data_IF_470054274880
#
_entry.id   IF_470054274880
#
_cell.length_a   1.000
_cell.length_b   1.000
_cell.length_c   1.000
_cell.angle_alpha   90.00
_cell.angle_beta   90.00
_cell.angle_gamma   90.00
#
_symmetry.space_group_name_H-M   'P 1'
#
loop_
_entity.id
_entity.type
_entity.pdbx_description
1 polymer ?
#
# COMPACT_ATOMS: atom_id res chain seq x y z
N UNK A 1 -18.05 11.11 23.58
CA UNK A 1 -16.67 11.61 22.36
C UNK A 1 -16.51 10.55 21.41
N UNK A 2 -17.17 11.04 20.43
CA UNK A 2 -16.48 10.06 18.91
C UNK A 2 -15.19 9.87 19.43
N UNK A 3 -14.88 8.67 18.85
CA UNK A 3 -13.09 8.14 18.56
C UNK A 3 -12.43 8.88 17.55
N UNK A 4 -11.59 9.49 17.69
CA UNK A 4 -10.84 9.96 16.61
C UNK A 4 -10.85 9.00 15.08
N UNK A 5 -10.87 8.07 15.37
CA UNK A 5 -11.10 6.55 14.45
C UNK A 5 -12.65 6.66 13.82
N UNK A 6 -13.27 7.92 14.19
CA UNK A 6 -15.09 7.22 13.62
C UNK A 6 -15.57 8.89 13.07
N UNK A 7 -14.31 9.65 12.31
CA UNK A 7 -14.61 10.94 12.10
C UNK A 7 -14.45 10.46 10.35
N UNK A 8 -15.36 10.68 9.36
CA UNK A 8 -16.36 9.89 8.16
C UNK A 8 -15.18 10.99 7.12
N UNK A 9 -14.47 10.71 6.33
CA UNK A 9 -13.57 11.04 5.42
C UNK A 9 -14.22 10.57 3.99
N UNK A 10 -13.24 11.03 2.72
CA UNK A 10 -13.71 10.67 1.77
C UNK A 10 -12.34 10.91 0.49
N UNK A 11 -12.52 10.81 -0.91
CA UNK A 11 -11.58 11.30 -1.41
C UNK A 11 -11.93 12.22 -2.46
N UNK A 12 -13.31 12.82 -1.94
CA UNK A 12 -13.49 14.14 -2.72
C UNK A 12 -14.86 15.00 -2.07
N UNK A 13 -14.86 16.38 -2.44
CA UNK A 13 -15.80 17.19 -1.80
C UNK A 13 -15.15 17.82 -0.15
N UNK A 14 -15.98 18.47 0.58
CA UNK A 14 -15.69 19.04 1.74
C UNK A 14 -15.09 18.34 3.11
N UNK A 15 -14.90 16.42 2.63
CA UNK A 15 -14.16 15.88 3.41
C UNK A 15 -13.15 14.74 2.72
N UNK A 16 -12.80 15.66 1.40
CA UNK A 16 -11.60 14.99 0.32
C UNK A 16 -10.32 15.43 1.57
N UNK A 17 -8.87 14.92 0.36
CA UNK A 17 -7.43 14.82 0.58
C UNK A 17 -7.17 16.49 1.47
N UNK A 18 -7.41 16.89 0.52
CA UNK A 18 -7.24 18.88 1.05
C UNK A 18 -8.06 19.10 2.62
N UNK A 19 -9.03 18.34 2.92
CA UNK A 19 -9.45 19.00 3.61
C UNK A 19 -9.29 17.61 5.17
N UNK A 20 -8.48 16.39 4.89
CA UNK A 20 -8.65 15.82 6.30
C UNK A 20 -8.09 16.47 6.89
N UNK A 21 -7.00 17.06 7.51
CA UNK A 21 -6.36 17.73 8.54
C UNK A 21 -7.71 18.13 8.80
N UNK A 22 -8.27 19.06 8.35
CA UNK A 22 -9.26 19.96 8.98
C UNK A 22 -9.92 18.97 10.21
N UNK A 23 -10.55 17.77 9.58
CA UNK A 23 -11.47 16.81 10.17
C UNK A 23 -11.63 17.01 11.65
N UNK A 24 -10.45 16.54 12.16
CA UNK A 24 -10.37 16.44 13.73
C UNK A 24 -8.72 16.59 13.85
N UNK A 25 -8.52 16.93 15.65
CA UNK A 25 -7.37 16.75 16.26
C UNK A 25 -6.73 15.93 15.24
N UNK A 26 -6.90 14.88 15.93
CA UNK A 26 -5.95 13.69 15.21
C UNK A 26 -5.15 13.87 14.00
N UNK A 27 -5.92 14.14 12.92
CA UNK A 27 -5.61 14.33 11.55
C UNK A 27 -5.01 14.90 11.26
N UNK A 28 -5.09 16.28 12.20
CA UNK A 28 -4.22 17.83 12.00
C UNK A 28 -2.91 17.17 12.39
N UNK A 29 -2.81 16.46 13.58
CA UNK A 29 -1.59 16.30 14.32
C UNK A 29 -0.57 15.20 13.44
N UNK A 30 -1.65 14.29 12.67
CA UNK A 30 -0.42 13.58 11.28
C UNK A 30 -0.24 14.31 10.06
N UNK A 31 -0.85 15.12 9.55
CA UNK A 31 -0.76 16.19 8.83
C UNK A 31 0.45 16.95 8.67
N UNK A 32 0.54 17.37 10.06
CA UNK A 32 2.04 18.21 10.58
C UNK A 32 3.29 17.35 10.25
N UNK A 33 3.75 16.49 9.92
CA UNK A 33 4.74 15.43 9.25
C UNK A 33 5.13 15.64 8.09
N UNK A 34 6.19 16.11 7.98
CA UNK A 34 6.82 16.99 7.07
C UNK A 34 6.83 16.46 5.28
N UNK A 35 7.16 15.25 6.08
CA UNK A 35 7.13 14.50 4.32
C UNK A 35 6.33 13.56 4.03
N UNK A 36 5.11 14.20 3.43
CA UNK A 36 4.30 13.68 3.09
C UNK A 36 3.83 12.62 1.74
N UNK A 37 3.11 11.67 1.79
CA UNK A 37 2.84 10.71 0.84
C UNK A 37 1.53 10.49 -0.02
N UNK A 38 1.28 10.14 -1.13
CA UNK A 38 2.21 8.94 -1.70
C UNK A 38 3.41 10.67 -2.25
N UNK A 39 4.39 10.57 -3.42
CA UNK A 39 4.99 11.31 -3.92
C UNK A 39 5.27 10.50 -5.89
N UNK A 40 5.95 11.59 -6.91
CA UNK A 40 6.10 11.55 -7.99
C UNK A 40 7.66 10.72 -7.53
N UNK A 41 8.02 9.33 -7.68
CA UNK A 41 9.19 8.81 -8.12
C UNK A 41 9.91 8.97 -9.75
N UNK A 42 10.95 9.68 -9.54
CA UNK A 42 11.86 9.96 -10.81
C UNK A 42 13.11 9.83 -10.75
N UNK A 43 13.63 8.24 -11.74
CA UNK A 43 15.33 7.74 -11.77
C UNK A 43 15.96 8.70 -11.69
N UNK A 44 16.00 9.58 -12.43
CA UNK A 44 17.22 10.19 -12.80
C UNK A 44 17.36 11.71 -11.53
N UNK A 45 16.52 11.45 -10.70
CA UNK A 45 16.37 12.70 -9.42
C UNK A 45 17.01 11.74 -8.27
N UNK A 46 17.28 10.17 -8.05
CA UNK A 46 17.64 9.29 -7.05
C UNK A 46 19.00 9.79 -6.65
N UNK A 47 19.07 9.41 -5.20
CA UNK A 47 20.93 9.56 -4.75
C UNK A 47 20.85 8.43 -5.01
N UNK A 48 22.66 8.36 -4.88
CA UNK A 48 23.08 6.71 -5.04
C UNK A 48 22.51 5.99 -3.79
N UNK A 49 22.23 4.52 -4.05
CA UNK A 49 22.58 4.03 -3.06
C UNK A 49 23.21 3.75 -1.88
N UNK A 50 23.10 3.63 -0.87
CA UNK A 50 23.48 3.30 0.10
C UNK A 50 23.71 1.54 0.70
N UNK A 51 24.28 1.42 1.60
CA UNK A 51 24.24 -0.41 1.78
C UNK A 51 22.45 -0.46 2.37
N UNK A 52 22.00 -1.41 2.04
CA UNK A 52 20.26 -2.10 2.05
C UNK A 52 20.18 -3.15 2.78
N UNK A 53 19.73 -3.41 3.56
CA UNK A 53 19.39 -4.55 3.97
C UNK A 53 17.89 -5.25 4.07
N UNK A 54 17.14 -5.51 2.97
CA UNK A 54 16.07 -5.34 3.22
C UNK A 54 15.90 -7.03 2.67
N UNK A 55 15.39 -7.65 3.57
CA UNK A 55 14.86 -9.05 3.14
C UNK A 55 13.25 -9.51 3.20
N UNK A 56 12.71 -10.32 2.52
CA UNK A 56 11.31 -10.29 2.24
C UNK A 56 11.13 -12.03 3.08
N UNK A 57 10.46 -12.60 3.78
CA UNK A 57 10.39 -13.59 4.55
C UNK A 57 8.95 -13.79 4.55
N UNK A 58 8.37 -14.00 3.53
CA UNK A 58 6.99 -14.54 3.16
C UNK A 58 6.60 -15.59 3.43
N UNK A 59 5.57 -16.20 3.74
CA UNK A 59 4.73 -17.66 3.43
C UNK A 59 3.23 -17.79 3.22
N UNK A 60 2.97 -18.88 2.55
CA UNK A 60 1.29 -19.18 2.44
C UNK A 60 0.75 -19.16 3.80
N UNK A 61 -0.28 -17.94 4.09
CA UNK A 61 -0.90 -17.78 5.18
C UNK A 61 -2.40 -17.70 5.47
N UNK A 62 -2.91 -17.37 6.42
CA UNK A 62 -4.65 -17.28 6.14
C UNK A 62 -4.87 -15.87 6.27
N UNK A 63 -5.40 -15.33 5.62
CA UNK A 63 -6.19 -13.99 5.41
C UNK A 63 -7.89 -13.71 5.60
N UNK A 64 -7.61 -12.95 6.42
CA UNK A 64 -9.75 -11.92 5.94
C UNK A 64 -9.87 -11.02 5.31
N UNK A 65 -10.64 -11.08 4.16
CA UNK A 65 -11.07 -9.63 3.78
C UNK A 65 -12.37 -8.65 4.46
N UNK A 66 -12.06 -7.52 4.23
CA UNK A 66 -12.51 -6.73 4.72
C UNK A 66 -12.66 -5.66 3.70
N UNK A 67 -13.87 -4.86 3.77
CA UNK A 67 -14.26 -3.41 3.14
C UNK A 67 -13.66 -2.47 4.16
N UNK A 68 -12.99 -1.77 4.09
CA UNK A 68 -12.80 -0.59 5.16
C UNK A 68 -11.67 0.52 4.40
N UNK A 69 -12.35 2.00 4.74
CA UNK A 69 -11.59 3.24 4.42
C UNK A 69 -11.51 3.22 2.73
N UNK A 70 -12.54 2.49 1.90
CA UNK A 70 -12.98 2.51 0.80
C UNK A 70 -12.10 1.60 -0.16
N UNK A 71 -11.71 0.80 0.67
CA UNK A 71 -10.90 -0.48 -0.12
C UNK A 71 -11.03 -1.99 0.55
N UNK A 72 -10.81 -2.61 -0.15
CA UNK A 72 -10.76 -3.90 0.31
C UNK A 72 -9.43 -3.95 1.06
N UNK A 73 -9.13 -4.92 2.27
CA UNK A 73 -7.61 -5.10 2.98
C UNK A 73 -7.97 -6.47 3.16
N UNK A 74 -7.58 -7.42 3.21
CA UNK A 74 -6.37 -8.43 3.35
C UNK A 74 -5.39 -8.45 4.75
N UNK A 75 -6.46 -8.72 5.86
CA UNK A 75 -5.21 -8.84 6.95
C UNK A 75 -5.30 -10.09 7.44
N UNK A 76 -4.14 -10.82 7.81
CA UNK A 76 -3.90 -12.00 8.25
C UNK A 76 -4.23 -12.51 9.47
N UNK A 77 -4.52 -13.33 9.98
CA UNK A 77 -4.69 -14.09 11.13
C UNK A 77 -3.80 -14.11 12.24
N UNK A 78 -2.37 -14.45 11.76
CA UNK A 78 -1.17 -14.64 12.15
C UNK A 78 -0.04 -13.70 11.78
N UNK A 79 1.05 -13.24 12.23
CA UNK A 79 2.01 -12.54 12.36
C UNK A 79 2.69 -13.70 11.22
N UNK A 80 3.05 -13.76 10.31
CA UNK A 80 3.70 -15.31 9.82
C UNK A 80 4.23 -14.63 8.60
N UNK A 81 3.98 -13.69 8.08
CA UNK A 81 4.61 -13.10 7.14
C UNK A 81 5.47 -12.05 7.18
N UNK A 82 6.65 -11.69 7.44
CA UNK A 82 7.46 -9.99 7.67
C UNK A 82 8.58 -9.70 6.73
N UNK A 83 8.89 -8.46 6.87
CA UNK A 83 9.99 -7.90 6.37
C UNK A 83 11.11 -7.96 6.87
N UNK A 84 12.39 -8.19 6.55
CA UNK A 84 13.49 -7.57 7.81
C UNK A 84 14.09 -6.50 7.14
N UNK A 85 14.12 -5.20 8.17
CA UNK A 85 14.66 -3.90 7.43
C UNK A 85 15.84 -3.68 8.25
N UNK A 86 17.15 -3.49 8.03
CA UNK A 86 18.18 -3.63 8.69
C UNK A 86 18.28 -3.79 10.02
N UNK A 87 17.87 -5.45 9.92
CA UNK A 87 18.53 -6.07 10.69
C UNK A 87 16.77 -6.13 12.23
N UNK A 88 15.68 -5.44 11.42
CA UNK A 88 14.40 -4.99 12.64
C UNK A 88 13.38 -5.81 11.57
N UNK A 89 12.56 -6.74 12.50
CA UNK A 89 11.67 -7.30 11.67
C UNK A 89 10.36 -6.56 11.98
N UNK A 90 9.66 -6.08 10.40
CA UNK A 90 8.45 -5.63 10.28
C UNK A 90 7.46 -6.65 10.46
N UNK A 91 6.27 -6.73 10.60
CA UNK A 91 5.69 -8.16 10.36
C UNK A 91 4.23 -7.55 9.34
N UNK A 92 3.56 -8.24 8.60
CA UNK A 92 2.72 -7.59 7.91
C UNK A 92 1.52 -7.94 8.47
N UNK A 93 0.70 -6.57 8.87
CA UNK A 93 -0.68 -6.54 9.00
C UNK A 93 -1.82 -6.01 7.76
N UNK A 94 -1.68 -6.25 6.78
CA UNK A 94 -2.44 -5.29 5.66
C UNK A 94 -1.76 -5.63 4.19
N UNK A 95 -2.88 -5.76 3.44
CA UNK A 95 -2.54 -5.78 1.91
C UNK A 95 -3.81 -4.87 1.67
N UNK A 96 -3.92 -3.64 0.95
CA UNK A 96 -5.39 -3.17 0.10
C UNK A 96 -4.42 -2.58 -1.06
N UNK A 97 -5.16 -2.14 -2.10
CA UNK A 97 -4.88 -1.32 -3.03
C UNK A 97 -5.35 -0.29 -3.40
N UNK A 98 -5.10 0.71 -4.30
CA UNK A 98 -5.45 1.94 -4.43
C UNK A 98 -5.59 1.98 -6.35
N UNK A 99 -6.88 2.70 -6.66
CA UNK A 99 -7.07 3.17 -7.84
C UNK A 99 -7.52 4.30 -8.80
N UNK A 100 -7.09 5.26 -9.54
CA UNK A 100 -5.53 4.40 -10.07
C UNK A 100 -4.32 4.03 -8.76
N UNK A 101 -3.21 4.21 -8.83
CA UNK A 101 -2.06 4.24 -8.32
C UNK A 101 -1.52 5.23 -7.64
N UNK A 102 -1.57 5.58 -6.37
CA UNK A 102 -0.75 6.86 -5.83
C UNK A 102 0.71 7.41 -5.83
N UNK A 103 1.79 6.41 -6.25
CA UNK A 103 2.89 6.73 -6.70
C UNK A 103 2.49 7.33 -7.86
N UNK A 104 3.25 7.90 -9.11
CA UNK A 104 3.61 8.05 -10.14
C UNK A 104 5.45 7.28 -10.32
N UNK A 105 5.62 6.66 -11.32
CA UNK A 105 7.30 6.65 -11.64
C UNK A 105 7.05 7.31 -12.85
N UNK A 106 8.46 8.14 -13.10
CA UNK A 106 8.70 9.05 -14.24
C UNK A 106 7.30 9.28 -15.13
N UNK A 107 6.67 10.33 -14.84
CA UNK A 107 5.38 10.79 -14.80
C UNK A 107 4.32 9.86 -15.42
N UNK A 108 4.31 8.54 -15.26
CA UNK A 108 3.66 7.49 -15.88
C UNK A 108 2.60 7.17 -14.56
N UNK A 109 1.41 7.50 -14.65
CA UNK A 109 0.38 6.47 -13.27
C UNK A 109 0.34 5.35 -13.44
N UNK A 110 -0.06 4.34 -12.96
CA UNK A 110 -0.72 3.16 -13.26
C UNK A 110 -1.97 3.02 -12.54
N UNK A 111 -2.82 1.84 -13.60
CA UNK A 111 -4.15 1.54 -13.06
C UNK A 111 -4.14 1.51 -11.53
N UNK A 112 -3.21 0.81 -10.61
CA UNK A 112 -3.52 -0.40 -10.07
C UNK A 112 -2.50 0.09 -9.08
N UNK A 113 -2.43 0.16 -7.13
CA UNK A 113 -1.25 0.00 -6.88
C UNK A 113 -1.51 -0.66 -5.32
N UNK A 114 -0.90 -2.02 -5.35
CA UNK A 114 -1.04 -2.46 -3.69
C UNK A 114 0.04 -1.95 -2.87
N UNK A 115 -0.39 -1.88 -1.79
CA UNK A 115 0.36 -1.28 -0.51
C UNK A 115 0.34 -2.80 0.55
N UNK A 116 1.33 -3.22 0.14
CA UNK A 116 1.77 -4.30 1.62
C UNK A 116 2.04 -3.49 2.99
N UNK A 117 1.16 -3.83 4.16
CA UNK A 117 1.90 -3.08 5.15
C UNK A 117 1.99 -3.60 6.11
N UNK A 118 3.46 -3.28 6.77
CA UNK A 118 4.08 -3.81 7.98
C UNK A 118 4.05 -3.13 9.25
N UNK A 119 4.68 -3.69 10.28
CA UNK A 119 4.33 -2.72 11.56
C UNK A 119 5.57 -3.88 12.62
N UNK A 120 6.99 -2.95 13.28
CA UNK A 120 7.66 -3.52 13.93
C UNK A 120 6.69 -3.88 15.43
N UNK A 121 7.97 -4.58 16.72
CA UNK A 121 6.85 -4.54 17.73
C UNK A 121 6.44 -3.00 18.84
N UNK A 122 7.41 -2.04 18.11
CA UNK A 122 7.68 -0.97 18.74
C UNK A 122 6.09 0.05 17.88
N UNK A 123 5.83 -0.63 17.07
CA UNK A 123 4.40 0.33 16.21
C UNK A 123 5.28 1.00 15.05
N UNK A 124 6.02 1.24 14.21
CA UNK A 124 6.89 1.25 13.40
C UNK A 124 6.38 1.08 12.27
N UNK A 125 5.69 2.13 11.57
CA UNK A 125 5.35 0.60 9.87
C UNK A 125 6.78 1.06 9.03
N UNK A 126 6.30 0.24 7.63
CA UNK A 126 6.97 -0.13 6.48
C UNK A 126 6.24 -0.35 5.53
N UNK A 127 5.92 0.14 4.45
CA UNK A 127 4.59 -0.06 3.60
C UNK A 127 5.73 -0.23 2.41
N UNK A 128 5.27 -1.54 1.65
CA UNK A 128 5.67 -1.95 0.62
C UNK A 128 4.41 -1.77 -0.92
N UNK A 129 4.99 -0.86 -1.47
CA UNK A 129 4.42 -0.38 -3.21
C UNK A 129 4.32 -1.18 -4.51
N UNK A 130 3.27 -1.99 -5.14
CA UNK A 130 4.05 -2.52 -6.13
C UNK A 130 2.63 -2.24 -7.18
N UNK A 131 2.87 -1.70 -8.38
CA UNK A 131 1.83 -0.85 -9.19
C UNK A 131 1.73 -1.84 -10.12
N UNK A 132 0.51 -1.63 -11.05
CA UNK A 132 0.51 -2.89 -11.64
C UNK A 132 -1.19 -2.15 -13.06
N UNK A 133 -0.14 -2.36 -14.33
CA UNK A 133 -1.67 -2.80 -15.43
C UNK A 133 -2.50 -4.12 -15.11
N UNK A 134 -4.31 -3.32 -15.66
CA UNK A 134 -4.99 -4.06 -15.73
C UNK A 134 -5.13 -4.80 -16.87
N UNK A 135 -5.18 -6.12 -16.83
CA UNK A 135 -5.48 -6.86 -18.14
C UNK A 135 -6.60 -7.78 -18.19
N UNK A 136 -6.92 -8.26 -19.60
CA UNK A 136 -8.07 -9.38 -19.73
C UNK A 136 -7.53 -10.80 -19.18
N UNK A 137 -6.42 -10.73 -19.39
CA UNK A 137 -5.55 -12.21 -18.88
C UNK A 137 -6.15 -12.28 -17.70
N UNK A 138 -6.59 -13.69 -17.21
CA UNK A 138 -6.37 -14.39 -15.96
C UNK A 138 -4.72 -14.47 -15.14
N UNK A 139 -4.53 -13.60 -14.28
CA UNK A 139 -3.62 -13.43 -13.77
C UNK A 139 -3.27 -15.18 -13.09
N UNK A 140 -2.00 -15.23 -12.29
CA UNK A 140 -2.03 -16.53 -11.01
C UNK A 140 -2.87 -16.23 -9.97
N UNK A 141 -3.17 -15.33 -9.50
CA UNK A 141 -4.66 -14.76 -8.61
C UNK A 141 -5.88 -15.28 -8.85
N UNK A 142 -5.92 -15.79 -10.41
CA UNK A 142 -7.01 -15.78 -10.67
C UNK A 142 -7.41 -17.48 -11.53
N UNK A 143 -5.72 -17.41 -12.34
CA UNK A 143 -5.41 -18.92 -12.90
C UNK A 143 -5.54 -20.13 -12.24
N UNK A 144 -5.43 -20.07 -11.12
CA UNK A 144 -5.84 -21.45 -10.16
C UNK A 144 -7.27 -21.50 -9.86
N UNK A 145 -7.88 -21.95 -10.51
CA UNK A 145 -9.36 -22.68 -9.39
C UNK A 145 -8.99 -23.75 -8.37
N UNK A 146 -8.34 -23.10 -7.91
CA UNK A 146 -7.92 -23.75 -6.68
C UNK A 146 -9.32 -23.01 -5.53
N UNK A 147 -10.35 -23.94 -5.05
CA UNK A 147 -11.00 -22.55 -4.48
C UNK A 147 -10.79 -22.72 -2.98
N UNK A 148 -9.44 -23.46 -2.87
CA UNK A 148 -9.12 -23.25 -1.59
C UNK A 148 -8.22 -21.68 -1.43
N UNK A 149 -8.15 -20.73 -2.63
CA UNK A 149 -7.53 -19.56 -2.10
C UNK A 149 -8.32 -18.55 -1.67
N UNK A 150 -9.42 -18.60 -2.27
CA UNK A 150 -10.67 -17.82 -1.98
C UNK A 150 -12.27 -18.75 -1.55
N UNK A 151 -12.14 -18.16 -0.09
CA UNK A 151 -13.56 -18.98 0.17
C UNK A 151 -14.79 -17.44 0.66
N UNK A 152 -14.85 -16.96 -0.62
CA UNK A 152 -15.99 -15.67 -0.59
C UNK A 152 -17.36 -15.44 0.37
N UNK A 153 -17.34 -16.85 0.71
CA UNK A 153 -19.08 -17.08 1.70
C UNK A 153 -18.39 -17.16 3.01
N UNK A 154 -17.32 -17.58 3.35
CA UNK A 154 -16.63 -17.14 4.65
C UNK A 154 -15.44 -16.32 4.77
N UNK A 155 -15.58 -15.32 3.87
CA UNK A 155 -14.40 -13.87 4.25
C UNK A 155 -12.80 -14.45 4.35
N UNK A 156 -12.59 -16.07 3.64
CA UNK A 156 -11.48 -16.34 3.97
C UNK A 156 -10.22 -16.74 2.72
N UNK A 157 -9.33 -16.59 3.06
CA UNK A 157 -8.43 -16.46 1.84
C UNK A 157 -7.05 -17.25 2.52
N UNK A 158 -6.36 -18.01 1.18
CA UNK A 158 -4.97 -18.46 1.59
C UNK A 158 -3.78 -18.54 0.55
N UNK A 159 -2.90 -17.80 0.52
CA UNK A 159 -1.95 -17.29 -0.62
C UNK A 159 -0.82 -16.87 0.74
N UNK A 160 0.34 -17.20 -0.59
CA UNK A 160 1.53 -16.55 -0.43
C UNK A 160 1.66 -15.17 -0.50
N UNK A 161 2.23 -14.20 0.37
CA UNK A 161 2.12 -12.49 -0.03
C UNK A 161 3.29 -12.74 -1.05
N UNK A 162 4.46 -13.61 -1.11
CA UNK A 162 5.39 -13.20 -2.24
C UNK A 162 4.30 -13.24 -3.74
N UNK A 163 3.59 -13.28 -3.71
CA UNK A 163 3.21 -13.21 -4.93
C UNK A 163 2.58 -11.99 -5.74
N UNK A 164 2.32 -11.45 -4.70
CA UNK A 164 2.39 -9.89 -5.50
C UNK A 164 3.84 -8.99 -5.82
N UNK A 165 5.00 -9.58 -5.25
CA UNK A 165 6.07 -9.21 -5.35
C UNK A 165 7.14 -9.63 -6.81
N UNK A 166 7.74 -8.45 -7.38
CA UNK A 166 8.65 -8.85 -8.93
C UNK A 166 9.72 -10.16 -8.53
N UNK A 167 9.95 -10.77 -9.36
CA UNK A 167 11.72 -11.46 -9.28
C UNK A 167 12.18 -10.38 -8.97
N UNK A 168 12.47 -9.67 -9.58
CA UNK A 168 13.21 -8.77 -9.70
C UNK A 168 13.21 -7.21 -8.75
N UNK A 169 14.06 -7.46 -7.69
CA UNK A 169 13.89 -6.54 -6.73
C UNK A 169 14.14 -4.91 -6.80
N UNK A 170 14.10 -4.62 -7.90
CA UNK A 170 14.76 -3.06 -7.85
C UNK A 170 13.57 -1.88 -7.07
N UNK A 171 13.79 -1.06 -6.91
CA UNK A 171 13.02 -0.19 -6.14
C UNK A 171 13.43 1.25 -5.25
N UNK A 172 12.21 2.25 -5.50
CA UNK A 172 12.67 3.43 -4.67
C UNK A 172 12.73 3.07 -3.26
N UNK A 173 13.39 3.70 -2.59
CA UNK A 173 13.02 4.03 -1.02
C UNK A 173 13.01 5.39 -0.56
N UNK A 174 12.08 5.76 0.00
CA UNK A 174 12.23 7.24 0.95
C UNK A 174 11.39 6.89 2.21
N UNK A 175 11.46 8.08 2.83
CA UNK A 175 10.60 8.02 4.17
C UNK A 175 9.12 9.54 3.86
N UNK A 176 8.29 8.52 4.42
CA UNK A 176 7.05 9.26 4.01
C UNK A 176 6.06 9.28 5.13
N UNK A 177 4.91 8.91 4.51
CA UNK A 177 3.76 8.86 5.42
C UNK A 177 2.86 7.72 5.29
N UNK A 178 1.50 7.49 6.17
CA UNK A 178 0.74 7.06 5.76
C UNK A 178 -0.28 7.95 4.33
N UNK A 179 -0.85 7.25 4.03
CA UNK A 179 -1.32 8.02 2.42
C UNK A 179 -3.01 8.07 2.86
N UNK A 180 -3.78 7.59 4.01
CA UNK A 180 -5.01 7.85 4.22
C UNK A 180 -5.05 8.09 5.72
N UNK A 181 -5.78 9.26 6.48
CA UNK A 181 -6.15 9.62 8.06
C UNK A 181 -5.66 8.53 8.41
N UNK A 182 -5.11 8.90 9.71
CA UNK A 182 -4.19 10.12 9.97
C UNK A 182 -3.20 10.88 9.15
N UNK A 183 -2.64 10.60 7.88
CA UNK A 183 -1.37 10.64 7.07
C UNK A 183 -0.14 11.06 7.98
N UNK A 184 0.14 10.14 8.89
CA UNK A 184 1.25 10.05 9.96
C UNK A 184 2.11 9.64 9.40
N UNK A 185 3.64 10.02 10.13
CA UNK A 185 4.61 9.48 9.39
C UNK A 185 5.35 9.37 10.71
N UNK A 186 7.06 8.84 10.71
CA UNK A 186 7.66 8.75 9.61
C UNK A 186 7.13 7.32 9.24
N UNK A 187 6.85 6.59 7.91
CA UNK A 187 6.95 5.59 7.15
C UNK A 187 8.00 5.15 6.19
N UNK A 188 8.37 4.12 6.22
CA UNK A 188 9.45 3.55 5.63
C UNK A 188 8.90 3.47 4.31
N UNK A 189 8.80 3.58 3.36
CA UNK A 189 8.25 3.22 2.11
C UNK A 189 9.39 2.66 1.00
N UNK A 190 8.96 1.61 -0.08
CA UNK A 190 9.85 0.63 -0.70
C UNK A 190 8.96 0.10 -1.68
N UNK A 191 9.31 1.19 -2.92
CA UNK A 191 8.08 1.08 -4.19
C UNK A 191 9.06 0.49 -5.11
N UNK A 192 8.06 -0.39 -5.66
CA UNK A 192 9.15 -1.34 -6.68
C UNK A 192 9.09 -1.29 -8.23
N UNK A 193 10.05 -0.59 -9.07
CA UNK A 193 9.79 0.04 -10.53
C UNK A 193 9.06 -0.96 -11.21
N UNK A 194 9.24 -2.58 -11.06
CA UNK A 194 8.31 -3.06 -12.10
C UNK A 194 6.84 -3.00 -12.01
N UNK A 195 6.45 -2.89 -13.42
CA UNK A 195 4.71 -2.59 -13.18
C UNK A 195 4.42 -3.95 -14.17
N UNK A 196 3.42 -4.67 -13.02
CA UNK A 196 2.47 -6.33 -12.70
C UNK A 196 1.48 -5.70 -13.70
N UNK A 197 0.85 -7.22 -14.23
CA UNK A 197 -0.07 -7.33 -14.55
C UNK A 197 -1.23 -8.04 -13.82
N UNK A 198 -2.32 -7.24 -13.59
CA UNK A 198 -3.14 -7.41 -12.63
C UNK A 198 -4.62 -7.86 -13.68
N UNK A 199 -5.36 -9.15 -13.09
CA UNK A 199 -6.12 -9.32 -13.92
C UNK A 199 -7.92 -8.34 -13.30
N UNK A 200 -8.46 -7.60 -14.77
CA UNK A 200 -9.46 -6.99 -14.05
C UNK A 200 -10.38 -7.44 -13.75
N UNK A 201 -10.70 -9.16 -14.17
CA UNK A 201 -11.84 -10.21 -13.83
C UNK A 201 -11.75 -10.12 -11.85
N UNK A 202 -10.79 -10.23 -11.15
CA UNK A 202 -10.19 -10.12 -9.79
C UNK A 202 -10.47 -8.75 -9.28
N UNK A 203 -10.52 -7.53 -9.77
CA UNK A 203 -10.88 -6.31 -9.40
C UNK A 203 -12.19 -6.02 -9.20
N UNK A 204 -12.46 -6.45 -10.31
CA UNK A 204 -14.48 -6.25 -10.71
C UNK A 204 -15.17 -7.24 -9.68
N UNK A 205 -14.34 -8.19 -8.95
CA UNK A 205 -15.34 -9.34 -7.92
C UNK A 205 -15.20 -8.07 -6.36
N UNK A 206 -14.43 -7.06 -6.59
CA UNK A 206 -14.80 -6.24 -5.00
C UNK A 206 -15.22 -4.54 -6.06
N UNK A 207 -16.03 -4.92 -6.94
CA UNK A 207 -16.33 -3.15 -7.37
C UNK A 207 -17.42 -2.36 -6.73
N UNK A 208 -18.64 -3.27 -5.86
CA UNK A 208 -18.91 -2.70 -5.24
C UNK A 208 -18.57 -2.34 -3.78
N UNK A 209 -17.52 -2.84 -3.55
CA UNK A 209 -16.74 -2.35 -2.84
C UNK A 209 -15.52 -1.60 -2.27
N UNK A 210 -15.22 -1.27 -3.49
CA UNK A 210 -14.00 -0.62 -4.30
C UNK A 210 -14.18 0.88 -4.67
N UNK A 211 -13.90 2.04 -3.73
CA UNK A 211 -13.91 3.43 -4.67
C UNK A 211 -13.08 3.52 -5.58
N UNK A 212 -14.03 3.69 -7.13
CA UNK A 212 -13.15 4.58 -8.20
C UNK A 212 -12.33 5.68 -7.48
N UNK A 213 -11.12 6.19 -7.91
CA UNK A 213 -10.30 7.31 -7.51
C UNK A 213 -10.10 7.42 -5.98
N UNK A 214 -9.64 6.15 -5.64
CA UNK A 214 -9.18 5.89 -3.72
C UNK A 214 -7.61 6.42 -3.59
N UNK A 215 -7.36 7.58 -4.77
CA UNK A 215 -5.86 7.91 -4.52
C UNK A 215 -5.86 9.12 -4.04
N UNK A 216 -4.89 9.65 -2.76
CA UNK A 216 -4.62 10.48 -2.30
C UNK A 216 -3.77 11.41 -3.43
N UNK A 217 -3.68 12.67 -3.75
CA UNK A 217 -2.96 13.47 -4.47
C UNK A 217 -1.69 13.48 -4.12
N UNK A 218 -0.91 13.69 -5.46
CA UNK A 218 0.79 13.42 -4.86
C UNK A 218 1.11 14.72 -4.09
N UNK A 219 1.86 14.38 -2.84
CA UNK A 219 2.46 15.83 -2.30
C UNK A 219 4.17 16.35 -2.68
N UNK A 220 4.47 16.91 -2.06
CA UNK A 220 5.55 17.78 -2.31
C UNK A 220 6.87 16.60 -2.01
N UNK A 221 7.76 15.89 -2.66
CA UNK A 221 8.91 15.61 -2.75
C UNK A 221 10.11 16.62 -1.06
N UNK A 222 9.79 18.01 -1.88
CA UNK A 222 10.64 18.82 -0.85
C UNK A 222 12.27 18.63 -0.87
N UNK A 223 12.96 18.28 0.26
CA UNK A 223 13.88 17.96 0.32
C UNK A 223 14.57 16.95 0.71
N UNK A 224 13.71 15.70 0.80
CA UNK A 224 13.67 14.38 0.98
C UNK A 224 14.85 13.70 0.42
N UNK A 225 15.84 13.01 0.45
CA UNK A 225 16.17 11.95 -0.08
C UNK A 225 15.16 10.77 -0.76
N UNK A 226 15.27 10.31 -1.83
CA UNK A 226 15.03 9.27 -2.93
C UNK A 226 16.01 8.19 -3.21
N UNK A 227 16.16 7.16 -2.77
CA UNK A 227 17.63 6.11 -3.32
C UNK A 227 16.53 5.16 -4.36
N UNK A 228 17.29 4.93 -5.32
CA UNK A 228 16.84 3.81 -6.45
C UNK A 228 17.90 2.46 -5.83
N UNK A 229 17.70 1.18 -5.63
CA UNK A 229 18.25 0.36 -5.46
C UNK A 229 18.12 -0.90 -6.24
#
# INVERSE_FOLDING_TARGET
MKRNMDVPWSYSGDNGPEHWHTLCDWYAQGAEFTYQSPIALVHDETEEPIDQDLAFHYKRERFTEKEFKNTIHFVPYNKESYVTFKGINYYLTDIHFHMPSEHIIDDEQQELEFHLVHMNEDGENLVVGILFKLTDKLNWICNQQDDSIWDFENHTQWFDPTMFLPERTHHFHYVGSLTTPPTKGPINWFVFDWIGEMSRRFILEFREEVLENNNRPLQDRKDRPIYFY
#
